data_IF_693483628494
#
_entry.id   IF_693483628494
#
_cell.length_a   1.000
_cell.length_b   1.000
_cell.length_c   1.000
_cell.angle_alpha   90.00
_cell.angle_beta   90.00
_cell.angle_gamma   90.00
#
_symmetry.space_group_name_H-M   'P 1'
#
loop_
_entity.id
_entity.type
_entity.pdbx_description
1 polymer ?
#
# COMPACT_ATOMS: atom_id res chain seq x y z
N UNK A 1 21.28 -10.53 5.30
CA UNK A 1 20.17 -9.81 4.80
C UNK A 1 19.40 -8.60 5.28
N UNK A 2 19.19 -7.37 5.57
CA UNK A 2 18.11 -6.97 6.46
C UNK A 2 17.15 -7.14 5.51
N UNK A 3 16.01 -7.52 6.25
CA UNK A 3 14.90 -7.49 5.85
C UNK A 3 14.30 -5.71 5.15
N UNK A 4 13.77 -5.16 4.00
CA UNK A 4 13.58 -4.05 3.62
C UNK A 4 12.57 -3.79 4.64
N UNK A 5 12.81 -2.72 5.40
CA UNK A 5 11.46 -2.20 6.09
C UNK A 5 10.23 -1.05 5.35
N UNK A 6 9.61 -1.21 4.90
CA UNK A 6 8.12 -1.36 4.13
C UNK A 6 7.39 -0.36 5.23
N UNK A 7 6.57 0.46 4.68
CA UNK A 7 5.25 0.88 5.33
C UNK A 7 4.24 0.97 4.31
N UNK A 8 2.83 0.65 4.76
CA UNK A 8 1.98 1.02 3.79
C UNK A 8 0.79 2.03 4.32
N UNK A 9 -0.21 2.52 3.43
CA UNK A 9 -1.39 3.39 4.10
C UNK A 9 -2.44 2.31 3.81
N UNK A 10 -3.95 2.52 3.62
CA UNK A 10 -5.16 2.21 3.49
C UNK A 10 -4.88 1.48 2.33
N UNK A 11 -4.95 2.56 1.63
CA UNK A 11 -5.67 1.80 -0.36
C UNK A 11 -4.67 1.09 -0.65
N UNK A 12 -3.55 0.51 -0.45
CA UNK A 12 -3.02 -1.05 -1.23
C UNK A 12 -3.47 -2.28 0.04
N UNK A 13 -3.43 -1.64 1.06
CA UNK A 13 -3.99 -2.55 2.37
C UNK A 13 -5.86 -2.79 1.38
N UNK A 14 -6.12 -2.43 1.48
CA UNK A 14 -7.53 -2.50 1.58
C UNK A 14 -8.17 -2.90 0.06
N UNK A 15 -7.41 -2.21 -1.16
CA UNK A 15 -7.79 -2.40 -2.66
C UNK A 15 -6.81 -4.27 -2.90
N UNK A 16 -5.80 -4.34 -2.36
CA UNK A 16 -5.34 -6.04 -1.86
C UNK A 16 -6.28 -7.10 -1.47
N UNK A 17 -7.00 -6.46 -0.17
CA UNK A 17 -8.06 -7.31 0.52
C UNK A 17 -9.18 -7.87 -0.45
N UNK A 18 -9.46 -7.02 -1.19
CA UNK A 18 -10.91 -6.77 -1.81
C UNK A 18 -10.93 -7.51 -3.31
N UNK A 19 -9.24 -7.57 -3.57
CA UNK A 19 -9.20 -9.11 -4.59
C UNK A 19 -8.47 -9.76 -3.95
N UNK A 20 -7.89 -10.39 -2.56
CA UNK A 20 -8.07 -11.61 -2.42
C UNK A 20 -6.16 -11.84 -2.48
N UNK A 21 -5.61 -10.61 -3.10
CA UNK A 21 -4.21 -10.12 -3.22
C UNK A 21 -3.91 -9.63 -2.13
N UNK A 22 -4.11 -9.78 -0.41
CA UNK A 22 -3.34 -9.57 0.48
C UNK A 22 -2.04 -10.11 0.79
N UNK A 23 -2.07 -11.51 0.77
CA UNK A 23 -0.79 -12.56 0.86
C UNK A 23 0.53 -11.84 0.33
N UNK A 24 0.59 -11.34 -0.82
CA UNK A 24 1.91 -10.28 -2.13
C UNK A 24 2.53 -9.72 -0.80
N UNK A 25 2.08 -9.13 0.15
CA UNK A 25 2.62 -8.47 1.20
C UNK A 25 3.27 -9.35 2.03
N UNK A 26 3.17 -10.04 2.71
CA UNK A 26 4.12 -11.63 2.88
C UNK A 26 4.94 -11.82 2.41
N UNK A 27 4.88 -12.36 1.27
CA UNK A 27 5.69 -12.87 0.01
C UNK A 27 6.52 -11.85 -0.35
N UNK A 28 6.58 -10.48 -0.44
CA UNK A 28 7.18 -9.81 -1.13
C UNK A 28 8.07 -8.83 -0.28
N UNK A 29 7.54 -8.86 1.22
CA UNK A 29 7.95 -8.14 2.06
C UNK A 29 8.40 -8.55 3.32
N UNK A 30 7.73 -9.64 3.29
CA UNK A 30 7.82 -10.14 4.86
C UNK A 30 6.46 -9.63 6.03
N UNK A 31 6.96 -8.57 6.51
CA UNK A 31 6.65 -7.85 7.27
C UNK A 31 6.26 -6.61 6.95
N UNK A 32 4.79 -5.70 6.95
CA UNK A 32 4.68 -4.09 6.71
C UNK A 32 4.61 -3.52 7.59
N UNK A 33 5.16 -2.41 7.85
CA UNK A 33 4.48 -1.60 9.12
C UNK A 33 3.67 -1.03 8.20
N UNK A 34 2.02 -1.03 9.50
CA UNK A 34 0.94 -0.18 9.26
C UNK A 34 0.29 0.81 10.39
N UNK A 35 0.51 2.47 10.55
CA UNK A 35 0.06 3.13 11.53
C UNK A 35 -1.35 2.30 12.10
N UNK A 36 -1.41 2.89 13.77
CA UNK A 36 -2.89 2.61 13.98
C UNK A 36 -3.70 3.54 13.60
N UNK A 37 -3.81 4.51 13.25
CA UNK A 37 -4.72 5.80 12.28
C UNK A 37 -5.63 4.87 10.67
N UNK A 38 -4.34 3.82 10.28
CA UNK A 38 -4.82 3.07 9.44
C UNK A 38 -5.50 1.88 9.23
N UNK A 39 -4.98 0.98 10.75
CA UNK A 39 -6.10 -0.22 11.11
C UNK A 39 -6.90 0.40 11.72
N UNK A 40 -7.61 1.76 12.45
CA UNK A 40 -8.94 2.22 12.57
C UNK A 40 -9.63 2.69 11.36
N UNK A 41 -9.03 2.95 9.93
CA UNK A 41 -9.86 3.11 8.58
C UNK A 41 -9.83 1.96 7.87
N UNK A 42 -9.50 0.58 8.13
CA UNK A 42 -9.91 -0.68 8.37
C UNK A 42 -10.75 -1.20 8.70
N UNK A 43 -11.05 -1.44 10.47
CA UNK A 43 -12.17 -1.42 10.98
C UNK A 43 -13.23 -0.75 10.99
N UNK A 44 -13.20 0.42 10.76
CA UNK A 44 -14.60 1.23 10.39
C UNK A 44 -15.12 0.84 9.03
N UNK A 45 -14.06 0.37 8.45
CA UNK A 45 -14.53 -0.62 6.63
C UNK A 45 -14.94 -1.84 7.05
N UNK A 46 -14.98 -2.42 8.14
CA UNK A 46 -15.05 -3.77 8.18
C UNK A 46 -16.31 -4.51 7.45
N UNK A 47 -17.53 -3.60 6.89
CA UNK A 47 -18.46 -4.22 6.59
C UNK A 47 -18.32 -4.27 5.32
N UNK A 48 -17.38 -3.65 4.29
CA UNK A 48 -17.23 -3.61 2.97
C UNK A 48 -16.11 -4.87 3.09
N UNK A 49 -15.25 -4.88 3.73
CA UNK A 49 -13.77 -5.52 4.13
C UNK A 49 -13.99 -6.72 4.63
N UNK A 50 -15.02 -7.56 5.56
CA UNK A 50 -15.14 -8.19 6.01
C UNK A 50 -14.58 -8.43 7.50
N UNK A 51 -14.52 -9.32 7.85
CA UNK A 51 -12.82 -10.23 8.97
C UNK A 51 -12.06 -9.53 8.66
N UNK A 52 -11.43 -8.40 8.19
CA UNK A 52 -9.64 -8.40 6.99
C UNK A 52 -8.48 -9.01 8.33
N UNK A 53 -9.07 -8.85 9.75
CA UNK A 53 -7.61 -9.32 10.74
C UNK A 53 -7.77 -10.56 10.68
N UNK A 54 -8.88 -11.39 10.09
CA UNK A 54 -8.82 -13.23 9.71
C UNK A 54 -8.58 -13.51 8.38
N UNK A 55 -8.30 -12.10 7.39
CA UNK A 55 -7.87 -12.96 6.11
C UNK A 55 -6.64 -13.26 6.11
N UNK A 56 -6.75 -14.13 4.49
CA UNK A 56 -5.11 -14.42 4.11
C UNK A 56 -4.25 -13.17 4.17
N UNK A 57 -2.83 -13.89 4.43
CA UNK A 57 -1.89 -12.58 4.50
C UNK A 57 -2.06 -11.43 5.53
N UNK A 58 -2.69 -11.31 6.25
CA UNK A 58 -3.23 -9.94 7.40
C UNK A 58 -1.59 -9.61 8.79
N UNK A 59 -1.33 -11.43 8.76
CA UNK A 59 -0.62 -11.35 9.78
C UNK A 59 1.18 -10.96 9.28
N UNK A 60 1.16 -10.24 7.84
CA UNK A 60 2.22 -9.66 7.18
C UNK A 60 2.19 -8.16 7.84
N UNK A 61 0.70 -7.77 8.01
CA UNK A 61 0.99 -6.37 9.03
C UNK A 61 1.35 -6.31 10.40
N UNK A 62 2.19 -5.20 10.97
CA UNK A 62 2.26 -5.28 12.02
C UNK A 62 2.51 -3.19 12.04
N UNK A 63 1.41 -3.18 13.21
CA UNK A 63 0.77 -2.25 13.88
C UNK A 63 2.21 -1.16 14.41
N UNK A 64 2.35 -0.29 13.81
CA UNK A 64 3.18 0.79 14.57
C UNK A 64 2.32 2.36 14.40
N UNK A 65 3.30 2.95 15.26
CA UNK A 65 2.44 4.43 15.44
C UNK A 65 4.18 5.33 15.95
N UNK A 66 3.60 6.69 14.52
CA UNK A 66 4.63 7.37 14.43
C UNK A 66 4.69 8.44 15.63
N UNK A 67 5.87 9.25 15.93
CA UNK A 67 5.73 10.46 16.94
C UNK A 67 4.52 11.30 17.11
N UNK A 68 4.11 11.23 17.84
CA UNK A 68 3.63 12.99 17.81
C UNK A 68 4.52 13.94 18.09
N UNK A 69 4.96 14.18 16.95
CA UNK A 69 5.36 15.75 16.73
C UNK A 69 5.37 16.24 15.83
N UNK A 70 5.66 17.71 15.81
CA UNK A 70 5.60 18.73 14.82
C UNK A 70 5.63 18.24 13.60
N UNK A 71 6.48 17.30 13.01
CA UNK A 71 6.56 16.86 11.77
C UNK A 71 5.40 15.96 11.05
N UNK A 72 4.35 14.88 12.25
CA UNK A 72 2.98 14.55 12.03
C UNK A 72 2.21 16.17 11.89
N UNK A 73 1.88 16.84 12.60
CA UNK A 73 1.46 17.61 12.86
C UNK A 73 1.55 18.72 11.66
N UNK A 74 2.62 18.98 11.01
CA UNK A 74 2.18 19.40 9.73
C UNK A 74 2.39 18.62 8.43
N UNK A 75 2.31 17.20 8.56
CA UNK A 75 1.49 16.60 7.41
C UNK A 75 0.92 16.48 7.10
N UNK A 76 -0.72 16.33 8.71
CA UNK A 76 -1.69 16.56 9.00
C UNK A 76 -2.47 17.79 8.42
N UNK A 77 -2.05 18.79 7.75
CA UNK A 77 -2.05 19.91 7.36
C UNK A 77 -2.95 19.99 6.17
N UNK A 78 -1.88 18.88 5.55
CA UNK A 78 -2.42 18.68 3.71
C UNK A 78 -3.04 17.53 3.65
N UNK A 79 -2.55 16.08 4.26
CA UNK A 79 -3.22 15.02 4.15
C UNK A 79 -4.27 14.63 5.17
N UNK A 80 -4.99 13.40 4.82
CA UNK A 80 -5.61 12.58 5.90
C UNK A 80 -4.41 12.06 6.72
N UNK A 81 -5.24 11.66 7.94
CA UNK A 81 -4.95 11.23 9.62
C UNK A 81 -3.95 9.74 8.34
N UNK A 82 -4.32 9.17 7.73
CA UNK A 82 -3.49 7.59 7.66
C UNK A 82 -2.64 7.69 6.56
N UNK A 83 -2.48 9.00 5.70
CA UNK A 83 -1.56 9.37 4.62
C UNK A 83 -0.53 9.82 5.67
N UNK A 84 -0.71 10.62 6.54
CA UNK A 84 0.05 11.61 7.22
C UNK A 84 0.49 10.77 8.31
N UNK A 85 0.24 9.92 8.75
CA UNK A 85 1.17 8.53 9.67
C UNK A 85 1.82 7.87 9.00
N UNK A 86 1.22 7.15 7.96
CA UNK A 86 2.38 6.46 7.24
C UNK A 86 4.38 7.17 6.67
N UNK A 87 4.01 8.54 5.89
CA UNK A 87 4.86 8.88 5.75
C UNK A 87 5.18 9.28 6.90
N UNK A 88 4.97 9.85 7.95
CA UNK A 88 5.75 10.15 9.21
C UNK A 88 6.96 8.91 9.50
N UNK A 89 5.92 7.33 9.74
CA UNK A 89 6.51 6.40 10.38
C UNK A 89 7.47 5.78 9.05
N UNK A 90 7.59 6.02 7.95
CA UNK A 90 8.03 5.93 6.97
C UNK A 90 9.79 6.53 6.67
N UNK A 91 9.39 7.68 7.67
CA UNK A 91 10.88 8.81 7.33
C UNK A 91 11.03 8.75 8.74
N UNK A 92 10.23 8.69 9.78
CA UNK A 92 10.96 7.87 11.24
C UNK A 92 12.01 6.81 11.50
N UNK A 93 11.52 5.52 10.27
CA UNK A 93 11.62 4.37 10.30
C UNK A 93 12.70 3.92 9.18
N UNK A 94 13.14 5.77 8.85
CA UNK A 94 13.63 5.36 7.56
C UNK A 94 13.66 4.29 6.72
N UNK A 95 12.42 4.05 6.32
CA UNK A 95 11.53 2.72 5.72
C UNK A 95 12.12 2.80 3.92
N UNK A 96 12.70 1.58 3.64
CA UNK A 96 12.87 1.33 1.97
C UNK A 96 12.27 1.81 1.42
N UNK A 97 10.51 1.62 1.59
CA UNK A 97 9.43 1.69 0.73
C UNK A 97 8.99 2.01 1.62
N UNK A 98 7.63 3.12 1.11
CA UNK A 98 6.06 3.48 1.37
C UNK A 98 5.58 2.78 0.48
N UNK A 99 4.21 2.41 0.63
CA UNK A 99 2.81 1.75 -0.05
C UNK A 99 1.43 2.76 -0.22
N UNK A 100 1.67 3.30 -1.34
CA UNK A 100 0.74 4.65 -1.26
C UNK A 100 -0.15 4.94 -2.27
N UNK A 101 -1.49 5.05 -2.74
CA UNK A 101 -1.70 5.13 -4.18
C UNK A 101 -2.12 6.51 -4.27
N UNK A 102 -2.20 6.89 -3.49
CA UNK A 102 -2.82 8.80 -3.57
C UNK A 102 -1.71 9.87 -4.10
N UNK A 103 -2.17 10.51 -4.76
CA UNK A 103 -1.32 11.26 -5.23
C UNK A 103 -0.43 12.74 -4.46
N UNK A 104 -1.12 12.86 -3.77
CA UNK A 104 -0.92 14.00 -2.73
C UNK A 104 -0.11 13.71 -1.50
N UNK A 105 -0.58 12.39 -1.49
CA UNK A 105 0.53 11.46 -0.49
C UNK A 105 2.07 10.90 -0.95
N UNK A 106 1.78 11.09 -2.41
CA UNK A 106 2.98 10.44 -3.38
C UNK A 106 4.06 11.76 -3.63
N UNK A 107 3.18 13.10 -3.74
CA UNK A 107 3.81 14.15 -3.56
C UNK A 107 4.52 15.04 -2.68
N UNK A 108 3.97 14.20 -1.28
CA UNK A 108 4.61 14.87 0.14
C UNK A 108 5.76 13.54 0.53
N UNK A 109 5.47 12.40 0.13
CA UNK A 109 6.86 11.39 0.43
C UNK A 109 7.81 11.28 -0.35
N UNK A 110 7.83 11.68 -1.53
CA UNK A 110 8.97 12.44 -2.73
C UNK A 110 9.88 13.37 -2.30
N UNK A 111 8.98 14.56 -1.70
CA UNK A 111 9.59 16.34 -1.04
C UNK A 111 10.82 15.57 -0.04
N UNK A 112 10.50 14.24 0.93
CA UNK A 112 10.97 13.77 2.06
C UNK A 112 11.93 12.28 1.56
N UNK A 113 12.20 12.19 -0.14
CA UNK A 113 12.86 11.55 -0.22
C UNK A 113 12.47 10.16 -0.43
N UNK A 114 11.20 9.42 0.13
CA UNK A 114 10.93 8.03 0.20
C UNK A 114 10.75 7.88 -1.22
N UNK A 115 11.30 6.37 -0.96
CA UNK A 115 10.88 5.28 -2.50
C UNK A 115 9.42 4.99 -2.04
N UNK A 116 8.28 5.20 -3.51
CA UNK A 116 7.24 4.61 -2.74
C UNK A 116 6.69 4.12 -4.26
N UNK A 117 5.72 3.23 -3.67
CA UNK A 117 5.13 2.23 -5.26
C UNK A 117 3.35 2.24 -4.56
N UNK A 118 2.48 1.55 -5.29
CA UNK A 118 1.32 1.49 -4.57
C UNK A 118 1.06 0.32 -5.34
N UNK A 119 -0.34 -0.16 -5.21
CA UNK A 119 -1.42 -1.41 -5.65
C UNK A 119 -0.93 -2.25 -6.82
N UNK A 120 -0.64 -1.13 -7.77
CA UNK A 120 -0.40 -1.64 -9.14
C UNK A 120 0.93 -2.21 -9.07
N UNK A 121 2.30 -1.36 -7.97
CA UNK A 121 2.95 -1.88 -8.11
C UNK A 121 3.48 -2.87 -7.32
N UNK A 122 2.55 -3.51 -6.26
CA UNK A 122 2.70 -4.42 -5.81
C UNK A 122 2.68 -5.73 -6.43
N UNK A 123 1.53 -5.77 -7.48
CA UNK A 123 0.66 -6.83 -8.49
C UNK A 123 1.84 -7.28 -9.37
N UNK A 124 2.40 -6.01 -10.05
CA UNK A 124 3.61 -5.76 -10.72
C UNK A 124 4.63 -6.75 -10.36
N UNK A 125 5.13 -6.47 -8.71
CA UNK A 125 6.46 -7.02 -8.38
C UNK A 125 6.23 -8.34 -7.80
N UNK A 126 4.85 -9.01 -7.53
CA UNK A 126 4.05 -10.32 -7.45
C UNK A 126 4.27 -11.24 -8.38
N UNK A 127 3.85 -10.16 -9.67
CA UNK A 127 3.72 -11.11 -10.89
C UNK A 127 5.58 -11.17 -11.26
N UNK A 128 6.45 -10.48 -11.21
CA UNK A 128 7.72 -10.40 -11.49
C UNK A 128 8.37 -11.86 -10.70
N UNK A 129 8.31 -11.93 -10.02
CA UNK A 129 8.53 -12.61 -8.50
C UNK A 129 7.85 -14.06 -9.01
N UNK A 130 6.96 -14.41 -9.80
CA UNK A 130 6.41 -15.75 -9.80
C UNK A 130 4.92 -15.91 -9.05
N UNK A 131 4.48 -15.15 -8.09
CA UNK A 131 3.32 -15.43 -7.54
C UNK A 131 2.24 -15.11 -8.20
N UNK A 132 2.04 -14.45 -9.07
CA UNK A 132 0.78 -14.03 -9.69
C UNK A 132 1.31 -14.33 -11.56
N UNK A 133 0.30 -14.95 -12.13
CA UNK A 133 0.55 -15.83 -13.19
C UNK A 133 -0.30 -14.56 -14.44
N UNK A 134 -0.59 -13.29 -14.19
CA UNK A 134 -0.67 -12.26 -14.89
C UNK A 134 -1.08 -10.89 -13.81
N UNK A 135 -0.94 -9.89 -14.60
CA UNK A 135 -1.47 -8.80 -13.74
C UNK A 135 -2.78 -8.08 -14.36
N UNK A 136 -3.35 -8.56 -15.92
CA UNK A 136 -4.69 -7.61 -16.11
C UNK A 136 -5.52 -8.47 -15.18
N UNK A 137 -5.77 -9.77 -15.26
CA UNK A 137 -7.23 -9.72 -14.36
C UNK A 137 -6.74 -9.21 -12.93
N UNK A 138 -6.33 -9.03 -12.04
CA UNK A 138 -6.26 -8.22 -11.08
C UNK A 138 -6.08 -6.53 -11.29
N UNK A 139 -5.85 -6.08 -12.45
CA UNK A 139 -6.40 -4.73 -13.03
C UNK A 139 -7.69 -4.54 -12.56
N UNK A 140 -8.37 -5.58 -13.97
CA UNK A 140 -9.63 -5.86 -13.98
C UNK A 140 -10.77 -5.83 -12.84
N UNK A 141 -10.53 -6.88 -11.76
CA UNK A 141 -10.68 -6.98 -10.75
C UNK A 141 -11.07 -5.61 -9.94
N UNK A 142 -9.77 -5.53 -9.59
CA UNK A 142 -9.63 -3.37 -9.07
C UNK A 142 -10.37 -2.74 -9.54
N UNK A 143 -10.51 -2.83 -10.96
CA UNK A 143 -11.42 -1.75 -12.03
C UNK A 143 -12.63 -2.02 -11.20
N UNK A 144 -13.47 -3.25 -10.87
CA UNK A 144 -15.31 -3.37 -10.90
C UNK A 144 -14.88 -3.24 -9.37
N UNK A 145 -14.49 -2.81 -8.97
CA UNK A 145 -14.29 -2.59 -7.20
C UNK A 145 -14.15 -0.98 -6.80
N UNK A 146 -13.85 -0.35 -7.95
CA UNK A 146 -14.41 0.94 -7.76
C UNK A 146 -12.51 1.92 -8.21
N UNK A 147 -11.69 1.10 -8.27
CA UNK A 147 -10.28 1.11 -8.64
C UNK A 147 -9.87 1.94 -9.79
N UNK A 148 -9.47 3.43 -10.09
CA UNK A 148 -9.78 3.83 -11.23
C UNK A 148 -8.24 3.89 -11.84
N UNK A 149 -7.92 3.39 -12.68
CA UNK A 149 -6.47 3.45 -13.43
C UNK A 149 -6.93 3.81 -14.55
N UNK A 150 -5.86 4.77 -14.77
CA UNK A 150 -5.70 5.91 -15.95
C UNK A 150 -5.10 5.08 -16.87
N UNK A 151 -5.75 5.14 -18.19
CA UNK A 151 -5.44 4.33 -19.75
C UNK A 151 -3.93 4.07 -19.92
N UNK A 152 -3.02 5.06 -19.60
CA UNK A 152 -1.48 5.40 -19.84
C UNK A 152 -0.72 4.36 -18.62
N UNK A 153 -1.78 4.58 -17.60
CA UNK A 153 -1.11 3.71 -16.34
C UNK A 153 -0.85 2.29 -16.49
N UNK A 154 -2.55 1.99 -16.79
CA UNK A 154 -2.72 0.65 -17.38
C UNK A 154 -1.97 -0.03 -18.52
N UNK A 155 -1.77 0.84 -19.60
CA UNK A 155 -0.33 0.50 -20.38
C UNK A 155 0.78 0.17 -19.53
N UNK A 156 1.15 1.01 -19.26
CA UNK A 156 2.87 1.10 -18.69
C UNK A 156 2.53 -0.12 -17.71
N UNK A 157 1.84 -0.52 -17.20
CA UNK A 157 1.59 -1.62 -16.60
C UNK A 157 1.77 -3.04 -17.04
N UNK A 158 0.53 -2.75 -17.59
CA UNK A 158 1.02 -4.15 -18.83
C UNK A 158 1.87 -4.54 -19.24
N UNK A 159 2.57 -3.41 -20.54
CA UNK A 159 4.11 -3.64 -20.94
C UNK A 159 5.05 -4.15 -20.04
N UNK A 160 5.51 -3.57 -18.51
CA UNK A 160 6.09 -3.86 -17.63
C UNK A 160 5.64 -5.25 -16.95
N UNK A 161 4.38 -5.56 -17.37
CA UNK A 161 4.81 -7.26 -17.32
C UNK A 161 4.55 -8.02 -18.36
N UNK A 162 5.16 -7.91 -19.36
CA UNK A 162 4.63 -8.47 -20.75
C UNK A 162 3.42 -8.67 -20.87
N UNK A 163 2.59 -8.38 -20.83
CA UNK A 163 1.16 -8.26 -20.86
C UNK A 163 0.85 -7.40 -22.04
N UNK A 164 1.29 -6.58 -22.66
CA UNK A 164 0.67 -5.26 -23.86
C UNK A 164 0.04 -6.00 -24.89
#
# INVERSE_FOLDING_TARGET
MTTPLVVTNNTPVSHLLRIGQLPLLGLLFGRVLVPAQVVDELDRGQHVLGAWREAPGADALVVAAPLDGPFLRQLLVQLDPGEAAAIALAVERSASLLLIDEVDGRKVGRRHGLRMTGTLGVLLEGKRQGHLGEVRSWMDALSRQGFHIGAALKQHVLAAAGEA
#
